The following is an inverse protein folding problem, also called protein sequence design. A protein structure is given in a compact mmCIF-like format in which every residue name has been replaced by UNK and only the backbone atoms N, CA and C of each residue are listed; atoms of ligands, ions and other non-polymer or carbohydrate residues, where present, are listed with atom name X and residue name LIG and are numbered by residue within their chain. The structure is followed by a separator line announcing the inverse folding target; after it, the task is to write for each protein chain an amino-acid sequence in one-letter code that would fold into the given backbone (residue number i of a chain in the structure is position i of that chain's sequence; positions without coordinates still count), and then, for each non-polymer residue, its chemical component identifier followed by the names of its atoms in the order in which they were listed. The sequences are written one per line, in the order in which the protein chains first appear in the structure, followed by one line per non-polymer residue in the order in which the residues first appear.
data_IF_416356599682
#
_entry.id   IF_416356599682
#
_cell.length_a   1.000
_cell.length_b   1.000
_cell.length_c   1.000
_cell.angle_alpha   90.00
_cell.angle_beta   90.00
_cell.angle_gamma   90.00
#
_symmetry.space_group_name_H-M   'P 1'
#
loop_
_entity.id
_entity.type
_entity.pdbx_description
1 polymer ?
#
# COMPACT_ATOMS: atom_id res chain seq x y z
N UNK A 1 -11.65 17.81 -0.14
CA UNK A 1 -10.52 16.18 0.72
C UNK A 1 -11.07 15.47 1.82
N UNK A 2 -11.81 14.25 1.54
CA UNK A 2 -12.40 13.24 2.49
C UNK A 2 -11.18 13.29 3.59
N UNK A 3 -11.76 13.93 5.07
CA UNK A 3 -11.05 13.96 5.68
C UNK A 3 -10.69 12.45 6.29
N UNK A 4 -9.84 11.74 6.36
CA UNK A 4 -9.47 10.15 6.57
C UNK A 4 -10.14 10.05 8.30
N UNK A 5 -9.71 10.79 8.82
CA UNK A 5 -10.25 11.12 10.95
C UNK A 5 -11.82 11.68 10.89
N UNK A 6 -12.00 11.73 9.91
CA UNK A 6 -13.88 11.73 10.28
C UNK A 6 -14.65 10.62 9.17
N UNK A 7 -14.00 9.42 9.27
CA UNK A 7 -14.36 7.94 8.59
C UNK A 7 -15.61 7.16 9.63
N UNK A 8 -16.67 7.23 9.51
CA UNK A 8 -17.30 5.73 10.63
C UNK A 8 -16.78 4.02 9.68
N UNK A 9 -16.57 3.97 8.75
CA UNK A 9 -16.31 2.66 8.09
C UNK A 9 -14.39 2.55 9.13
N UNK A 10 -13.73 3.43 9.22
CA UNK A 10 -12.48 3.12 9.55
C UNK A 10 -12.32 3.42 11.47
N UNK A 11 -13.20 3.78 11.96
CA UNK A 11 -13.91 4.04 13.67
C UNK A 11 -14.02 2.44 13.59
N UNK A 12 -15.18 1.80 12.58
CA UNK A 12 -15.47 0.46 12.49
C UNK A 12 -14.60 -0.31 13.11
N UNK A 13 -13.41 -0.14 11.60
CA UNK A 13 -12.58 -1.42 11.56
C UNK A 13 -11.21 -1.43 12.78
N UNK A 14 -11.14 0.02 13.71
CA UNK A 14 -10.33 0.17 14.35
C UNK A 14 -11.07 -0.41 15.62
N UNK A 15 -12.48 -0.53 15.69
CA UNK A 15 -13.09 -1.18 17.16
C UNK A 15 -12.62 -2.97 16.95
N UNK A 16 -12.68 -2.92 16.08
CA UNK A 16 -12.38 -4.88 15.35
C UNK A 16 -10.91 -5.28 16.09
N UNK A 17 -10.91 -5.78 17.31
CA UNK A 17 -9.36 -6.18 17.79
C UNK A 17 -9.04 -6.86 17.00
N UNK A 18 -9.52 -8.24 16.42
CA UNK A 18 -9.40 -9.29 15.71
C UNK A 18 -8.69 -8.77 14.14
N UNK A 19 -8.94 -7.48 13.76
CA UNK A 19 -8.81 -7.41 12.39
C UNK A 19 -7.20 -7.25 11.82
N UNK A 20 -6.44 -6.89 13.10
CA UNK A 20 -4.67 -6.49 12.76
C UNK A 20 -4.52 -8.32 12.78
N UNK A 21 -4.89 -9.24 13.23
CA UNK A 21 -4.04 -10.15 12.94
C UNK A 21 -4.99 -11.11 11.78
N UNK A 22 -5.88 -10.69 11.58
CA UNK A 22 -6.70 -11.39 10.44
C UNK A 22 -6.09 -10.67 8.90
N UNK A 23 -5.46 -9.13 8.99
CA UNK A 23 -4.98 -8.59 7.89
C UNK A 23 -3.76 -9.07 7.94
N UNK A 24 -2.95 -9.65 9.16
CA UNK A 24 -1.73 -10.20 8.68
C UNK A 24 -1.63 -11.51 8.35
N UNK A 25 -2.44 -12.69 8.71
CA UNK A 25 -2.78 -13.77 8.06
C UNK A 25 -2.82 -13.58 6.86
N UNK A 26 -3.40 -12.73 6.23
CA UNK A 26 -3.76 -12.70 5.00
C UNK A 26 -2.45 -12.31 4.32
N UNK A 27 -1.66 -11.69 4.51
CA UNK A 27 -0.45 -11.38 3.96
C UNK A 27 0.14 -11.99 3.76
N UNK A 28 0.17 -13.10 5.15
CA UNK A 28 1.38 -14.52 4.43
C UNK A 28 0.34 -15.41 3.65
N UNK A 29 -0.68 -15.61 3.08
CA UNK A 29 -1.32 -16.62 2.47
C UNK A 29 -1.50 -16.41 0.83
N UNK A 30 -1.69 -14.98 0.92
CA UNK A 30 -2.01 -14.24 -0.53
C UNK A 30 -1.06 -13.29 -0.88
N UNK A 31 0.52 -13.04 -1.07
CA UNK A 31 0.82 -11.85 -1.04
C UNK A 31 0.83 -12.02 -2.51
N UNK A 32 1.09 -12.67 -3.53
CA UNK A 32 0.70 -12.80 -5.04
C UNK A 32 -0.72 -11.67 -5.77
N UNK A 33 -1.73 -11.85 -5.32
CA UNK A 33 -2.89 -11.89 -5.88
C UNK A 33 -3.87 -10.75 -4.95
N UNK A 34 -3.61 -10.30 -3.77
CA UNK A 34 -4.33 -9.21 -3.15
C UNK A 34 -3.16 -8.34 -2.25
N UNK A 35 -2.22 -8.84 -2.16
CA UNK A 35 -1.39 -8.11 -1.41
C UNK A 35 -0.73 -6.64 -1.53
N UNK A 36 -1.01 -6.05 -2.76
CA UNK A 36 -1.33 -4.69 -2.37
C UNK A 36 -2.15 -3.87 -2.05
N UNK A 37 -3.70 -4.62 -2.31
CA UNK A 37 -4.58 -3.61 -1.37
C UNK A 37 -4.40 -4.23 0.19
N UNK A 38 -3.92 -5.09 0.44
CA UNK A 38 -3.52 -5.45 1.84
C UNK A 38 -2.89 -4.68 2.51
N UNK A 39 -1.88 -4.49 1.84
CA UNK A 39 -0.61 -3.25 2.02
C UNK A 39 -1.36 -1.61 2.35
N UNK A 40 -1.79 -1.62 1.47
CA UNK A 40 -2.74 0.03 1.22
C UNK A 40 -3.61 0.04 2.62
N UNK A 41 -4.49 -1.38 2.48
CA UNK A 41 -5.60 -1.39 3.87
C UNK A 41 -4.64 -1.04 5.18
N UNK A 42 -3.59 -1.75 5.58
CA UNK A 42 -2.53 -1.82 6.22
C UNK A 42 -2.40 -0.33 6.57
N UNK A 43 -1.69 0.40 5.70
CA UNK A 43 -0.99 1.73 5.65
C UNK A 43 -2.04 2.87 5.99
N UNK A 44 -3.43 2.56 5.72
CA UNK A 44 -4.48 3.34 5.94
C UNK A 44 -5.21 2.96 7.45
N UNK A 45 -4.96 1.70 8.25
CA UNK A 45 -5.06 1.54 9.22
C UNK A 45 -4.11 2.32 10.26
N UNK A 46 -2.74 2.17 9.97
CA UNK A 46 -1.51 2.67 10.52
C UNK A 46 -1.75 4.00 10.86
N UNK A 47 -2.31 4.61 9.63
CA UNK A 47 -2.13 6.23 9.87
C UNK A 47 -3.34 6.98 9.82
N UNK A 48 -4.28 5.89 10.24
CA UNK A 48 -5.79 6.57 10.93
C UNK A 48 -5.52 7.28 11.87
N UNK A 49 -6.17 8.68 12.77
CA UNK A 49 -5.51 8.96 13.90
C UNK A 49 -4.24 8.92 14.95
N UNK A 50 -2.95 8.73 13.38
CA UNK A 50 -1.59 9.11 14.09
C UNK A 50 -1.29 9.55 15.14
N UNK A 51 -1.48 11.30 15.19
CA UNK A 51 -1.38 12.30 15.88
C UNK A 51 -2.35 12.67 16.84
N UNK A 52 -3.64 12.16 16.98
CA UNK A 52 -4.64 12.55 17.99
C UNK A 52 -5.27 11.49 19.04
N UNK A 53 -4.92 9.90 18.89
CA UNK A 53 -5.11 9.23 19.96
C UNK A 53 -4.11 7.74 19.42
N UNK A 54 -3.28 6.98 20.11
CA UNK A 54 -2.42 6.29 20.70
C UNK A 54 -2.97 5.79 19.12
N UNK A 55 -2.85 5.30 18.10
CA UNK A 55 -3.24 4.22 17.41
C UNK A 55 -2.89 2.74 17.58
N UNK A 56 -3.37 1.95 18.07
CA UNK A 56 -3.60 0.79 18.67
C UNK A 56 -2.68 -0.38 17.12
N UNK A 57 -3.30 -0.08 16.18
CA UNK A 57 -2.68 -1.00 15.30
C UNK A 57 -0.87 -0.42 14.61
N UNK A 58 -0.08 0.83 15.10
CA UNK A 58 1.11 1.74 14.76
C UNK A 58 1.44 0.44 16.27
N UNK A 59 0.56 0.33 17.80
CA UNK A 59 1.53 0.07 18.81
C UNK A 59 2.13 -1.68 18.66
N UNK A 60 0.22 -2.31 17.59
CA UNK A 60 0.33 -3.59 17.30
C UNK A 60 1.49 -4.18 16.83
N UNK A 61 1.46 -3.15 15.52
CA UNK A 61 2.94 -3.12 14.74
C UNK A 61 4.45 -3.24 15.31
N UNK A 62 4.44 -2.05 16.45
CA UNK A 62 5.58 -2.09 16.55
C UNK A 62 6.09 -3.18 17.33
N UNK A 63 5.50 -3.63 17.57
CA UNK A 63 6.30 -4.72 18.74
C UNK A 63 5.49 -6.21 17.97
N UNK A 64 5.51 -6.56 16.62
CA UNK A 64 5.01 -7.54 15.91
C UNK A 64 6.11 -8.15 15.32
N UNK A 65 6.40 -9.55 15.91
CA UNK A 65 7.02 -10.26 15.31
C UNK A 65 7.66 -11.66 15.09
N UNK A 66 6.86 -11.48 13.84
CA UNK A 66 6.70 -12.80 12.71
C UNK A 66 7.68 -12.41 11.45
N UNK A 67 9.03 -13.01 11.49
CA UNK A 67 9.63 -12.89 10.56
C UNK A 67 9.17 -13.44 8.71
N UNK A 68 7.98 -14.25 9.00
CA UNK A 68 7.24 -14.64 7.87
C UNK A 68 6.44 -13.80 7.06
N UNK A 69 5.41 -13.04 8.12
CA UNK A 69 4.28 -11.89 8.00
C UNK A 69 5.82 -10.40 7.00
N UNK A 70 6.48 -10.15 8.20
CA UNK A 70 7.42 -9.23 7.60
C UNK A 70 7.99 -9.52 6.31
N UNK A 71 8.54 -10.73 5.92
CA UNK A 71 9.36 -10.85 4.87
C UNK A 71 8.11 -10.79 3.52
N UNK A 72 6.91 -11.14 3.93
CA UNK A 72 5.77 -11.04 2.80
C UNK A 72 5.09 -9.85 2.66
N UNK A 73 5.50 -8.70 3.64
CA UNK A 73 5.26 -7.58 3.32
C UNK A 73 6.26 -6.74 2.22
N UNK A 74 7.50 -7.09 2.81
CA UNK A 74 8.51 -6.37 1.98
C UNK A 74 8.51 -6.83 0.76
N UNK A 75 8.02 -8.35 0.09
CA UNK A 75 8.21 -9.02 -1.09
C UNK A 75 6.68 -8.17 -1.67
N UNK A 76 6.05 -8.14 -1.41
CA UNK A 76 4.74 -7.30 -1.81
C UNK A 76 4.89 -6.28 -2.39
N UNK A 77 5.61 -5.05 -1.15
CA UNK A 77 6.32 -3.58 -1.38
C UNK A 77 6.96 -3.79 -2.45
N UNK A 78 7.85 -4.60 -2.59
CA UNK A 78 9.22 -4.63 -3.52
C UNK A 78 8.40 -4.74 -4.77
N UNK A 79 7.26 -5.73 -5.18
CA UNK A 79 7.17 -5.80 -6.44
C UNK A 79 6.27 -5.56 -6.53
N UNK A 80 5.49 -4.48 -5.83
CA UNK A 80 4.75 -2.85 -5.93
C UNK A 80 5.41 -1.91 -6.46
N UNK A 81 6.51 -1.83 -6.11
CA UNK A 81 7.33 -0.69 -6.68
C UNK A 81 7.72 -1.01 -7.97
N UNK A 82 8.45 -2.35 -8.23
CA UNK A 82 9.26 -2.28 -9.51
C UNK A 82 8.14 -2.35 -10.14
N UNK A 83 7.00 -2.92 -10.32
CA UNK A 83 5.75 -2.83 -11.34
C UNK A 83 5.07 -1.19 -11.62
N UNK A 84 5.10 -0.92 -10.25
CA UNK A 84 5.27 1.00 -11.00
C UNK A 84 6.49 1.56 -11.57
N UNK A 85 7.51 1.39 -11.57
CA UNK A 85 8.73 1.77 -11.81
C UNK A 85 8.54 1.46 -13.52
N UNK A 86 8.18 -0.43 -13.73
CA UNK A 86 8.13 -0.18 -14.98
C UNK A 86 6.95 0.35 -15.96
N UNK A 87 6.23 0.56 -15.14
CA UNK A 87 4.81 1.19 -15.75
C UNK A 87 5.09 2.73 -16.18
N UNK A 88 6.22 3.45 -15.22
CA UNK A 88 6.50 4.72 -15.02
C UNK A 88 7.79 4.94 -16.73
N UNK A 89 8.66 3.89 -16.54
CA UNK A 89 9.31 3.54 -17.40
C UNK A 89 8.88 3.76 -19.11
N UNK A 90 7.74 2.80 -18.87
CA UNK A 90 7.19 2.55 -20.40
C UNK A 90 6.47 3.62 -20.82
N UNK A 91 6.10 4.87 -20.16
CA UNK A 91 5.11 6.18 -19.93
C UNK A 91 6.03 6.97 -20.49
N UNK A 92 6.98 6.98 -20.22
CA UNK A 92 8.34 7.98 -19.87
C UNK A 92 8.98 7.62 -21.50
N UNK A 93 9.21 6.53 -21.66
CA UNK A 93 9.66 6.20 -23.13
C UNK A 93 8.58 6.13 -24.10
N UNK A 94 7.37 6.30 -24.35
CA UNK A 94 6.29 6.09 -24.86
C UNK A 94 6.63 7.54 -25.42
N UNK A 95 6.48 8.40 -24.33
CA UNK A 95 6.19 9.88 -24.27
C UNK A 95 7.68 10.89 -25.04
N UNK A 96 8.38 10.13 -24.98
CA UNK A 96 10.12 10.50 -25.63
C UNK A 96 9.95 10.01 -26.67
N UNK A 97 9.20 9.00 -26.89
CA UNK A 97 8.55 8.56 -28.60
C UNK A 97 7.91 9.40 -29.45
N UNK A 98 6.91 9.63 -28.84
CA UNK A 98 5.67 10.43 -29.31
C UNK A 98 6.61 12.13 -29.70
N UNK A 99 7.62 12.51 -29.15
CA UNK A 99 8.53 13.57 -29.05
C UNK A 99 8.87 13.55 -30.47
N UNK A 100 10.10 12.22 -30.82
CA UNK A 100 10.79 12.46 -31.63
C UNK A 100 10.06 12.24 -33.22
N UNK A 101 9.18 11.47 -33.09
CA UNK A 101 8.18 11.38 -34.03
C UNK A 101 7.23 12.72 -34.53
N UNK A 102 7.09 13.54 -33.69
CA UNK A 102 6.66 14.89 -33.85
C UNK A 102 7.31 16.18 -34.50
N UNK A 103 9.01 15.91 -34.07
CA UNK A 103 9.74 16.44 -35.04
C UNK A 103 10.31 16.40 -36.47
N UNK A 104 9.66 14.76 -36.88
CA UNK A 104 9.50 14.68 -37.90
C UNK A 104 8.74 14.90 -39.06
N UNK A 105 7.64 14.86 -38.35
CA UNK A 105 6.28 15.76 -39.28
C UNK A 105 6.43 16.72 -39.81
N UNK A 106 6.87 17.85 -38.65
CA UNK A 106 6.81 19.33 -38.47
C UNK A 106 7.78 20.02 -40.09
N UNK A 107 8.33 18.59 -41.16
CA UNK A 107 9.09 19.08 -42.03
C UNK A 107 8.07 19.10 -43.33
#
# INVERSE_FOLDING_TARGET
MLNINENMLMDYMMANANLFDSIMQLVIRSPASHGYDICLLLALLLQYHKYDTSNTYIVRFSVFDDEVALTSLAQIIGSSLNEYNKAYDIERTANESSSWWSSLTTF
#
